data_IF_535075147021
#
_entry.id   IF_535075147021
#
_cell.length_a   1.000
_cell.length_b   1.000
_cell.length_c   1.000
_cell.angle_alpha   90.00
_cell.angle_beta   90.00
_cell.angle_gamma   90.00
#
_symmetry.space_group_name_H-M   'P 1'
#
loop_
_entity.id
_entity.type
_entity.pdbx_description
1 polymer ?
#
# COMPACT_ATOMS: atom_id res chain seq x y z
N UNK A 1 8.09 1.66 -16.20
CA UNK A 1 7.68 1.48 -15.16
C UNK A 1 7.24 0.43 -14.54
N UNK A 2 7.49 0.05 -13.29
CA UNK A 2 6.86 -1.81 -13.20
C UNK A 2 5.34 -2.21 -13.61
N UNK A 3 5.54 -3.55 -14.21
CA UNK A 3 3.83 -3.89 -14.52
C UNK A 3 3.06 -3.71 -13.38
N UNK A 4 1.94 -3.14 -13.43
CA UNK A 4 0.91 -3.09 -12.38
C UNK A 4 0.32 -4.23 -11.37
N UNK A 5 0.23 -5.08 -11.47
CA UNK A 5 0.60 -6.45 -11.19
C UNK A 5 1.48 -6.43 -10.00
N UNK A 6 2.48 -6.16 -10.10
CA UNK A 6 4.12 -6.03 -9.38
C UNK A 6 3.74 -5.17 -8.54
N UNK A 7 3.59 -3.35 -9.30
CA UNK A 7 3.00 -2.61 -7.79
C UNK A 7 2.33 -3.23 -7.07
N UNK A 8 1.23 -3.54 -7.59
CA UNK A 8 -0.26 -4.36 -6.83
C UNK A 8 0.28 -4.80 -5.51
N UNK A 9 0.72 -6.00 -5.78
CA UNK A 9 2.33 -7.08 -4.94
C UNK A 9 2.74 -6.72 -3.98
N UNK A 10 3.72 -5.32 -4.72
CA UNK A 10 4.33 -4.75 -3.88
C UNK A 10 3.80 -3.61 -2.60
N UNK A 11 2.65 -3.08 -2.75
CA UNK A 11 1.72 -2.58 -1.80
C UNK A 11 1.59 -3.55 -0.84
N UNK A 12 0.61 -4.35 -1.54
CA UNK A 12 0.17 -5.65 -0.35
C UNK A 12 1.23 -5.79 0.34
N UNK A 13 2.27 -6.07 0.34
CA UNK A 13 3.38 -6.79 0.70
C UNK A 13 3.68 -5.71 2.19
N UNK A 14 3.78 -4.56 1.32
CA UNK A 14 4.36 -3.10 2.75
C UNK A 14 2.80 -3.43 3.55
N UNK A 15 1.48 -2.96 3.00
CA UNK A 15 0.70 -3.33 4.06
C UNK A 15 0.42 -4.39 5.11
N UNK A 16 0.60 -5.51 4.64
CA UNK A 16 0.82 -6.69 5.67
C UNK A 16 2.24 -6.35 6.62
N UNK A 17 3.12 -6.08 6.08
CA UNK A 17 4.51 -5.92 6.98
C UNK A 17 4.09 -4.70 7.95
N UNK A 18 3.76 -3.52 7.78
CA UNK A 18 3.31 -2.59 9.22
C UNK A 18 2.22 -3.11 9.38
N UNK A 19 1.25 -3.97 9.22
CA UNK A 19 0.10 -4.48 10.12
C UNK A 19 0.60 -5.33 10.71
N UNK A 20 1.38 -5.99 10.51
CA UNK A 20 1.64 -7.67 11.58
C UNK A 20 2.67 -7.28 12.50
N UNK A 21 3.40 -6.04 11.33
CA UNK A 21 4.44 -5.62 12.72
C UNK A 21 4.05 -4.55 14.06
N UNK A 22 2.60 -4.04 13.52
CA UNK A 22 2.05 -3.31 14.36
C UNK A 22 2.53 -3.42 16.47
N UNK A 23 1.93 -4.51 16.42
CA UNK A 23 1.99 -4.75 17.76
C UNK A 23 3.76 -4.85 18.09
N UNK A 24 4.44 -5.12 17.57
CA UNK A 24 6.05 -5.27 17.82
C UNK A 24 6.80 -3.68 17.91
N UNK A 25 6.44 -2.86 16.74
CA UNK A 25 6.28 -1.31 16.74
C UNK A 25 6.28 -0.24 18.32
N UNK A 26 5.66 -1.05 19.29
CA UNK A 26 5.81 -0.43 20.48
C UNK A 26 6.95 -0.79 21.24
N UNK A 27 7.06 -2.17 21.10
CA UNK A 27 8.90 -2.91 21.58
C UNK A 27 9.96 -2.05 21.31
N UNK A 28 9.77 -1.88 19.46
CA UNK A 28 11.53 -1.41 18.89
C UNK A 28 11.31 -0.45 19.37
N UNK A 29 10.04 0.99 19.19
CA UNK A 29 10.65 2.17 19.68
C UNK A 29 10.31 2.72 21.51
N UNK A 30 10.51 1.82 22.18
CA UNK A 30 10.51 1.89 23.27
C UNK A 30 11.65 2.72 23.91
N UNK A 31 12.95 2.26 23.58
CA UNK A 31 13.94 2.80 23.17
C UNK A 31 13.99 4.47 23.31
N UNK A 32 13.22 5.40 22.55
CA UNK A 32 12.88 6.62 22.18
C UNK A 32 12.20 7.47 22.92
N UNK A 33 12.33 8.40 23.12
CA UNK A 33 11.78 9.72 23.78
C UNK A 33 10.32 9.26 23.46
N UNK A 34 9.41 9.99 24.38
CA UNK A 34 8.12 10.03 23.99
C UNK A 34 7.35 11.09 23.20
N UNK A 35 8.03 12.11 22.56
CA UNK A 35 7.93 12.60 21.42
C UNK A 35 7.91 11.52 20.32
N UNK A 36 9.41 10.86 19.90
CA UNK A 36 9.28 10.32 18.85
C UNK A 36 9.06 8.93 18.84
N UNK A 37 8.37 8.35 19.69
CA UNK A 37 7.32 7.06 19.87
C UNK A 37 5.84 7.56 19.66
N UNK A 38 5.60 8.72 19.87
CA UNK A 38 4.24 9.25 19.41
C UNK A 38 4.25 9.35 18.00
N UNK A 39 5.39 10.07 17.47
CA UNK A 39 5.57 10.13 16.11
C UNK A 39 6.27 9.06 14.65
N UNK A 40 6.81 8.13 15.75
CA UNK A 40 6.89 7.11 15.28
C UNK A 40 5.08 5.93 14.67
N UNK A 41 4.28 6.15 16.02
CA UNK A 41 3.11 5.51 16.04
C UNK A 41 2.28 6.28 15.17
N UNK A 42 2.37 7.64 15.11
CA UNK A 42 1.41 8.30 13.80
C UNK A 42 2.06 8.07 12.28
N UNK A 43 3.08 8.34 12.42
CA UNK A 43 3.83 7.85 10.92
C UNK A 43 3.39 6.54 10.41
N UNK A 44 3.19 5.14 11.36
CA UNK A 44 3.10 3.85 10.97
C UNK A 44 1.62 3.85 10.65
N UNK A 45 0.70 4.15 11.17
CA UNK A 45 -0.67 4.58 10.76
C UNK A 45 -1.01 5.15 9.72
N UNK A 46 -0.53 6.54 9.34
CA UNK A 46 -0.33 7.50 8.30
C UNK A 46 -0.13 6.29 7.25
N UNK A 47 0.99 5.84 6.90
CA UNK A 47 1.99 5.07 5.93
C UNK A 47 0.52 3.83 5.82
N UNK A 48 -0.34 3.38 6.62
CA UNK A 48 -0.74 2.34 6.75
C UNK A 48 -1.81 3.26 5.56
N UNK A 49 -2.15 3.63 5.82
CA UNK A 49 -3.86 4.55 5.40
C UNK A 49 -3.24 5.13 4.12
N UNK A 50 -2.06 5.92 3.48
CA UNK A 50 -1.82 5.41 2.17
C UNK A 50 -1.34 4.41 1.29
N UNK A 51 -0.90 3.73 2.15
CA UNK A 51 -0.87 1.87 1.32
C UNK A 51 -2.06 1.53 0.81
N UNK A 52 -3.16 1.84 2.01
CA UNK A 52 -4.43 1.06 1.68
C UNK A 52 -5.10 1.90 0.08
N UNK A 53 -5.03 3.38 0.27
CA UNK A 53 -5.77 4.52 -0.61
C UNK A 53 -4.57 4.02 -2.00
N UNK A 54 -3.57 4.08 -1.78
CA UNK A 54 -2.70 3.07 -2.95
C UNK A 54 -2.89 2.18 -4.07
N UNK A 55 -3.14 1.01 -2.93
CA UNK A 55 -3.73 -0.21 -3.35
C UNK A 55 -5.36 -0.08 -4.11
N UNK A 56 -6.38 0.73 -3.78
CA UNK A 56 -7.52 1.20 -4.06
C UNK A 56 -7.10 1.62 -5.62
N UNK A 57 -6.58 2.61 -5.80
CA UNK A 57 -5.96 3.59 -7.05
C UNK A 57 -5.34 2.42 -8.10
N UNK A 58 -4.33 1.66 -7.61
CA UNK A 58 -3.69 0.34 -8.63
C UNK A 58 -4.90 -0.18 -8.75
N UNK A 59 -5.54 -0.93 -8.36
CA UNK A 59 -6.30 -1.96 -8.62
C UNK A 59 -7.82 -0.99 -9.65
N UNK A 60 -7.88 0.21 -9.23
CA UNK A 60 -8.99 0.46 -10.38
C UNK A 60 -7.92 0.98 -11.80
N UNK A 61 -6.92 1.32 -12.16
CA UNK A 61 -6.02 1.43 -12.45
C UNK A 61 -6.15 0.03 -13.59
N UNK A 62 -6.12 -1.06 -12.51
CA UNK A 62 -5.76 -2.75 -13.28
C UNK A 62 -7.65 -2.70 -14.54
N UNK A 63 -8.30 -2.78 -13.34
CA UNK A 63 -9.36 -2.97 -13.73
C UNK A 63 -10.09 -1.43 -15.46
N UNK A 64 -9.56 -0.59 -14.89
CA UNK A 64 -9.89 0.22 -16.17
C UNK A 64 -8.75 -0.28 -17.41
N UNK A 65 -7.54 -0.52 -17.54
CA UNK A 65 -6.51 -1.34 -18.66
C UNK A 65 -7.24 -2.46 -18.82
N UNK A 66 -7.53 -3.69 -18.01
CA UNK A 66 -8.81 -5.01 -18.68
C UNK A 66 -10.08 -4.78 -19.47
N UNK A 67 -10.76 -3.57 -19.18
CA UNK A 67 -11.96 -3.25 -19.48
C UNK A 67 -11.29 -2.40 -20.97
N UNK A 68 -9.96 -2.35 -20.91
CA UNK A 68 -9.86 -1.54 -22.41
C UNK A 68 -9.30 -2.61 -23.57
N UNK A 69 -8.85 -3.65 -22.80
CA UNK A 69 -8.18 -4.85 -23.95
C UNK A 69 -9.32 -5.69 -24.30
N UNK A 70 -10.32 -5.69 -23.69
CA UNK A 70 -11.82 -6.62 -24.07
C UNK A 70 -12.85 -5.78 -24.96
N UNK A 71 -11.94 -4.27 -24.94
CA UNK A 71 -13.24 -3.55 -26.30
C UNK A 71 -12.94 -4.48 -27.38
N UNK A 72 -13.82 -4.89 -28.20
CA UNK A 72 -13.68 -5.53 -29.63
C UNK A 72 -13.20 -3.87 -30.43
N UNK A 73 -11.86 -4.51 -31.27
CA UNK A 73 -11.13 -3.94 -32.07
C UNK A 73 -11.98 -3.84 -33.23
N UNK A 74 -12.98 -2.90 -33.55
CA UNK A 74 -13.85 -2.77 -34.96
C UNK A 74 -12.77 -2.86 -36.11
N UNK A 75 -13.12 -4.39 -36.50
CA UNK A 75 -12.33 -4.41 -37.90
C UNK A 75 -12.72 -4.01 -39.03
N UNK A 76 -12.35 -2.81 -39.56
CA UNK A 76 -12.78 -1.75 -40.55
C UNK A 76 -12.24 -3.18 -42.04
#
# INVERSE_FOLDING_TARGET
MLPIELRIDRAQRLLRMIEDDAPLLAVRIAPLSPERQKSAKLYARELAALTRAEIRKLMKEKDSADAIETMPTAAD
#
